data_IF_453292315311
#
_entry.id   IF_453292315311
#
_cell.length_a   1.000
_cell.length_b   1.000
_cell.length_c   1.000
_cell.angle_alpha   90.00
_cell.angle_beta   90.00
_cell.angle_gamma   90.00
#
_symmetry.space_group_name_H-M   'P 1'
#
loop_
_entity.id
_entity.type
_entity.pdbx_description
1 polymer ?
#
# COMPACT_ATOMS: atom_id res chain seq x y z
N UNK A 1 -16.77 -16.12 5.40
CA UNK A 1 -18.43 -16.38 5.00
C UNK A 1 -18.27 -15.80 3.42
N UNK A 2 -19.05 -16.56 2.71
CA UNK A 2 -19.20 -15.81 1.43
C UNK A 2 -20.11 -14.59 1.23
N UNK A 3 -19.49 -13.75 0.85
CA UNK A 3 -20.47 -12.59 0.30
C UNK A 3 -21.41 -12.84 -0.52
N UNK A 4 -22.46 -12.53 -0.04
CA UNK A 4 -24.01 -12.51 -1.63
C UNK A 4 -23.89 -11.28 -1.92
N UNK A 5 -23.34 -10.98 -3.04
CA UNK A 5 -23.02 -9.60 -3.86
C UNK A 5 -24.80 -9.35 -4.51
N UNK A 6 -25.25 -10.82 -4.81
CA UNK A 6 -26.90 -9.91 -5.59
C UNK A 6 -27.85 -9.64 -4.46
N UNK A 7 -27.81 -9.33 -3.09
CA UNK A 7 -28.14 -8.63 -1.82
C UNK A 7 -28.38 -7.25 -2.21
N UNK A 8 -27.00 -6.65 -2.93
CA UNK A 8 -26.78 -5.58 -2.89
C UNK A 8 -27.77 -4.63 -3.76
N UNK A 9 -28.13 -3.47 -3.10
CA UNK A 9 -28.84 -2.88 -3.40
C UNK A 9 -28.26 -1.68 -4.86
N UNK A 10 -29.38 -0.95 -5.44
CA UNK A 10 -28.82 0.27 -6.31
C UNK A 10 -29.65 1.11 -5.91
N UNK A 11 -28.85 2.76 -5.72
CA UNK A 11 -29.36 3.38 -5.72
C UNK A 11 -29.12 4.56 -6.68
N UNK A 12 -29.65 5.58 -7.44
CA UNK A 12 -29.73 6.73 -8.27
C UNK A 12 -29.09 8.03 -7.21
N UNK A 13 -28.01 8.29 -6.79
CA UNK A 13 -27.35 9.24 -6.05
C UNK A 13 -26.72 10.65 -6.51
N UNK A 14 -27.03 11.53 -5.87
CA UNK A 14 -26.00 12.45 -6.42
C UNK A 14 -24.81 12.53 -6.82
N UNK A 15 -24.29 12.88 -7.41
CA UNK A 15 -22.72 12.63 -8.04
C UNK A 15 -21.77 14.08 -6.70
N UNK A 16 -22.25 15.53 -6.46
CA UNK A 16 -21.65 16.23 -5.70
C UNK A 16 -21.93 15.25 -4.79
N UNK A 17 -22.60 14.57 -4.26
CA UNK A 17 -23.22 13.97 -2.37
C UNK A 17 -22.15 13.11 -2.18
N UNK A 18 -21.47 12.16 -3.34
CA UNK A 18 -20.49 10.99 -3.48
C UNK A 18 -19.20 11.81 -2.61
N UNK A 19 -18.32 11.23 -1.51
CA UNK A 19 -17.23 11.62 -1.22
C UNK A 19 -16.22 10.50 -2.10
N UNK A 20 -15.21 10.75 -2.47
CA UNK A 20 -13.93 10.00 -2.99
C UNK A 20 -13.20 9.51 -1.65
N UNK A 21 -12.82 8.26 -1.99
CA UNK A 21 -12.81 7.45 -0.61
C UNK A 21 -10.89 7.64 -0.67
N UNK A 22 -10.80 8.89 0.39
CA UNK A 22 -9.35 9.16 0.69
C UNK A 22 -8.57 7.94 1.33
N UNK A 23 -9.10 6.67 1.53
CA UNK A 23 -8.31 5.73 1.97
C UNK A 23 -8.22 4.50 0.35
N UNK A 24 -8.28 5.17 -0.49
CA UNK A 24 -8.30 4.70 -1.58
C UNK A 24 -6.91 4.58 -1.54
N UNK A 25 -6.26 3.04 -1.99
CA UNK A 25 -4.86 2.55 -2.55
C UNK A 25 -3.70 3.78 -3.62
N UNK A 26 -4.62 4.46 -4.46
CA UNK A 26 -4.18 5.18 -5.56
C UNK A 26 -3.42 6.33 -4.55
N UNK A 27 -3.92 6.83 -3.28
CA UNK A 27 -3.58 8.09 -2.50
C UNK A 27 -2.84 7.52 -1.34
N UNK A 28 -2.60 6.37 -0.68
CA UNK A 28 -2.14 5.99 0.15
C UNK A 28 -0.87 6.16 0.62
N UNK A 29 -0.16 6.22 -0.41
CA UNK A 29 1.58 6.69 -0.11
C UNK A 29 1.49 8.48 -0.28
N UNK A 30 0.69 9.45 -0.64
CA UNK A 30 0.55 10.45 -0.98
C UNK A 30 1.20 11.35 -0.29
N UNK A 31 0.10 11.05 1.29
CA UNK A 31 1.04 12.10 2.36
C UNK A 31 0.43 11.91 3.78
N UNK A 32 1.09 11.40 4.49
CA UNK A 32 0.79 12.23 5.85
C UNK A 32 -0.26 13.28 6.23
N UNK A 33 -0.81 13.92 4.97
CA UNK A 33 -1.60 15.17 5.00
C UNK A 33 -2.87 14.47 4.39
N UNK A 34 -3.83 14.43 5.46
CA UNK A 34 -5.20 14.45 5.10
C UNK A 34 -5.48 15.44 3.26
N UNK A 35 -6.09 14.57 2.22
CA UNK A 35 -6.58 15.61 1.49
C UNK A 35 -8.01 15.82 1.03
N UNK A 36 -8.52 17.12 1.28
CA UNK A 36 -9.51 17.27 1.00
C UNK A 36 -10.42 16.83 -0.64
N UNK A 37 -11.63 16.56 -0.80
CA UNK A 37 -11.88 16.09 -2.04
C UNK A 37 -11.59 17.14 -3.23
N UNK A 38 -11.55 18.39 -3.11
CA UNK A 38 -10.79 19.23 -4.42
C UNK A 38 -9.14 18.40 -4.79
N UNK A 39 -8.74 18.39 -3.75
CA UNK A 39 -7.34 17.98 -3.94
C UNK A 39 -7.30 16.65 -4.48
N UNK A 40 -8.20 15.73 -3.67
CA UNK A 40 -7.71 14.60 -4.55
C UNK A 40 -8.60 14.26 -5.98
N UNK A 41 -9.43 15.71 -5.99
CA UNK A 41 -9.60 15.49 -7.61
C UNK A 41 -8.74 15.79 -8.32
N UNK A 42 -8.03 16.87 -8.03
CA UNK A 42 -6.75 17.69 -8.61
C UNK A 42 -5.66 16.79 -8.83
N UNK A 43 -5.41 15.87 -8.04
CA UNK A 43 -4.33 14.62 -7.52
C UNK A 43 -4.89 13.97 -9.07
N UNK A 44 -6.10 13.03 -9.14
CA UNK A 44 -6.28 11.96 -9.80
C UNK A 44 -6.48 12.85 -11.35
N UNK A 45 -6.80 14.10 -11.65
CA UNK A 45 -6.39 14.82 -12.99
C UNK A 45 -4.92 14.40 -13.50
N UNK A 46 -4.17 15.04 -12.57
CA UNK A 46 -2.03 14.79 -12.41
C UNK A 46 -1.63 13.73 -12.76
N UNK A 47 -2.02 12.62 -12.05
CA UNK A 47 -1.53 11.31 -12.13
C UNK A 47 -2.63 10.15 -12.79
N UNK A 48 -3.78 10.23 -13.31
CA UNK A 48 -4.66 9.26 -13.46
C UNK A 48 -5.43 9.61 -14.70
N UNK A 49 -5.29 10.03 -15.90
CA UNK A 49 -5.84 10.45 -16.97
C UNK A 49 -7.65 10.24 -16.45
N UNK A 50 -7.81 11.33 -15.63
CA UNK A 50 -9.15 11.65 -15.34
C UNK A 50 -9.94 12.79 -16.30
N UNK A 51 -9.05 13.60 -16.90
CA UNK A 51 -9.13 14.78 -17.46
C UNK A 51 -9.52 13.54 -19.43
N UNK A 52 -9.00 13.03 -19.90
CA UNK A 52 -9.13 11.74 -20.43
C UNK A 52 -10.72 11.29 -20.75
N UNK A 53 -10.80 10.83 -19.41
CA UNK A 53 -11.50 9.81 -18.70
C UNK A 53 -13.13 10.26 -18.73
N UNK A 54 -12.98 11.98 -18.64
CA UNK A 54 -14.26 12.73 -18.24
C UNK A 54 -14.44 13.09 -20.11
N UNK A 55 -13.31 13.34 -20.63
CA UNK A 55 -13.76 13.90 -22.01
C UNK A 55 -14.46 12.48 -23.12
N UNK A 56 -14.05 11.00 -22.43
CA UNK A 56 -14.82 9.97 -22.77
C UNK A 56 -16.28 9.93 -22.64
N UNK A 57 -16.08 10.12 -21.21
CA UNK A 57 -17.75 10.13 -20.34
C UNK A 57 -18.80 11.36 -21.18
N UNK A 58 -17.98 12.56 -21.69
CA UNK A 58 -19.07 13.55 -22.56
C UNK A 58 -19.16 12.94 -23.62
N UNK A 59 -18.54 12.24 -24.69
CA UNK A 59 -18.79 12.14 -25.82
C UNK A 59 -19.14 10.32 -25.60
N UNK A 60 -19.13 9.48 -25.18
CA UNK A 60 -19.57 8.61 -25.45
C UNK A 60 -20.75 7.98 -24.23
N UNK A 61 -21.32 8.63 -23.17
CA UNK A 61 -22.00 8.45 -21.78
C UNK A 61 -21.08 7.98 -20.79
N UNK A 62 -22.43 7.26 -19.52
CA UNK A 62 -21.39 6.69 -18.78
C UNK A 62 -21.67 5.10 -19.35
N UNK A 63 -20.76 4.42 -19.46
CA UNK A 63 -20.66 3.16 -19.33
C UNK A 63 -21.83 2.32 -18.82
N UNK A 64 -22.61 1.58 -19.06
CA UNK A 64 -23.62 0.18 -18.72
C UNK A 64 -22.46 -0.72 -17.89
N UNK A 65 -22.61 -1.13 -16.33
CA UNK A 65 -22.03 -2.14 -15.52
C UNK A 65 -20.80 -1.99 -15.15
N UNK A 66 -20.57 -0.38 -15.40
CA UNK A 66 -19.20 0.56 -14.52
C UNK A 66 -20.01 1.01 -13.11
N UNK A 67 -21.01 0.58 -12.51
CA UNK A 67 -21.67 1.10 -11.45
C UNK A 67 -20.76 1.31 -10.65
N UNK A 68 -20.69 2.86 -9.67
CA UNK A 68 -20.10 3.02 -8.70
C UNK A 68 -20.17 2.01 -7.30
N UNK A 69 -19.50 1.46 -7.00
CA UNK A 69 -19.79 0.55 -5.30
C UNK A 69 -19.43 1.62 -4.18
N UNK A 70 -20.66 1.63 -3.32
CA UNK A 70 -20.31 3.44 -2.55
C UNK A 70 -20.82 2.36 -0.93
N UNK A 71 -20.36 3.10 -0.25
CA UNK A 71 -20.63 2.62 1.38
C UNK A 71 -21.36 3.54 2.22
N UNK A 72 -22.22 3.83 2.91
CA UNK A 72 -22.47 4.65 3.45
C UNK A 72 -22.05 4.74 4.80
N UNK A 73 -21.29 5.92 5.18
CA UNK A 73 -20.09 6.10 6.44
C UNK A 73 -21.17 7.31 6.88
N UNK A 74 -21.90 7.32 8.21
CA UNK A 74 -22.73 8.63 8.59
C UNK A 74 -23.84 8.75 7.40
N UNK A 75 -23.60 10.14 7.57
CA UNK A 75 -24.47 10.52 6.75
C UNK A 75 -24.30 10.72 4.88
N UNK A 76 -23.06 10.44 4.74
CA UNK A 76 -22.34 10.62 3.35
C UNK A 76 -22.34 8.61 2.94
N UNK A 77 -21.93 9.03 1.25
CA UNK A 77 -21.55 7.79 0.78
C UNK A 77 -20.34 8.12 0.23
N UNK A 78 -19.32 7.07 0.55
CA UNK A 78 -18.29 7.00 0.12
C UNK A 78 -17.96 6.00 -1.11
N UNK A 79 -17.06 6.74 -1.81
CA UNK A 79 -17.19 5.98 -2.84
C UNK A 79 -16.08 4.94 -2.73
N UNK A 80 -16.21 3.55 -2.41
CA UNK A 80 -15.61 2.42 -2.61
C UNK A 80 -14.56 2.25 -3.77
N UNK A 81 -15.56 1.87 -4.90
CA UNK A 81 -14.79 1.73 -6.48
C UNK A 81 -15.15 2.59 -7.58
N UNK A 82 -14.70 2.89 -8.46
CA UNK A 82 -14.95 4.18 -9.11
C UNK A 82 -14.98 5.57 -8.57
N UNK A 83 -13.71 5.54 -8.12
CA UNK A 83 -13.31 6.66 -7.64
C UNK A 83 -12.39 7.64 -8.71
N UNK A 84 -12.17 7.10 -10.18
CA UNK A 84 -11.56 7.75 -11.08
C UNK A 84 -12.93 8.48 -12.28
N UNK A 85 -14.11 7.72 -12.22
CA UNK A 85 -15.44 7.92 -12.74
C UNK A 85 -16.06 8.62 -12.16
N UNK A 86 -16.06 8.80 -11.00
CA UNK A 86 -16.58 9.69 -9.88
C UNK A 86 -16.26 10.93 -10.11
N UNK A 87 -14.99 10.98 -10.12
CA UNK A 87 -14.48 11.98 -10.41
C UNK A 87 -14.64 12.79 -11.88
N UNK A 88 -14.41 12.27 -12.72
CA UNK A 88 -14.92 12.54 -14.41
C UNK A 88 -15.73 13.39 -14.25
N UNK A 89 -17.24 12.29 -13.52
CA UNK A 89 -18.36 13.16 -13.68
C UNK A 89 -18.79 14.65 -13.02
N UNK A 90 -17.90 14.38 -11.54
CA UNK A 90 -17.73 15.68 -10.53
C UNK A 90 -17.09 16.85 -11.57
N UNK A 91 -16.02 16.74 -12.39
CA UNK A 91 -15.40 17.65 -13.64
C UNK A 91 -16.04 17.98 -14.13
N UNK A 92 -16.87 17.01 -15.27
CA UNK A 92 -18.10 17.37 -15.73
C UNK A 92 -19.50 18.22 -15.29
N UNK A 93 -19.66 18.17 -14.36
CA UNK A 93 -20.75 18.85 -13.75
C UNK A 93 -20.11 20.58 -13.19
N UNK A 94 -18.77 20.68 -13.06
CA UNK A 94 -18.08 21.62 -12.34
C UNK A 94 -16.54 22.02 -12.70
N UNK A 95 -16.65 21.82 -14.13
CA UNK A 95 -15.39 21.87 -15.10
C UNK A 95 -14.35 22.61 -14.54
N UNK A 96 -14.73 24.29 -13.86
CA UNK A 96 -13.78 25.10 -13.77
C UNK A 96 -13.30 25.07 -12.55
N UNK A 97 -13.82 24.13 -11.81
CA UNK A 97 -13.63 24.32 -9.88
C UNK A 97 -12.18 23.33 -10.49
N UNK A 98 -11.91 22.61 -11.11
CA UNK A 98 -11.12 21.35 -10.75
C UNK A 98 -10.23 21.31 -11.74
N UNK A 99 -10.13 22.03 -12.84
CA UNK A 99 -9.43 22.61 -14.15
C UNK A 99 -9.01 23.38 -14.49
N UNK A 100 -8.16 23.92 -15.66
CA UNK A 100 -7.13 24.99 -16.44
C UNK A 100 -8.48 25.64 -17.05
N UNK A 101 -8.56 26.99 -17.42
CA UNK A 101 -9.97 27.95 -17.91
C UNK A 101 -10.08 27.17 -19.60
N UNK A 102 -8.64 26.35 -20.02
CA UNK A 102 -8.69 25.96 -21.15
C UNK A 102 -9.39 24.44 -21.20
N UNK A 103 -8.67 23.59 -20.48
CA UNK A 103 -9.33 22.23 -19.94
C UNK A 103 -11.03 22.46 -19.95
N UNK A 104 -11.33 23.43 -18.98
CA UNK A 104 -12.85 23.19 -18.92
C UNK A 104 -13.63 23.93 -19.75
N UNK A 105 -13.69 25.08 -20.40
CA UNK A 105 -13.90 25.41 -22.03
C UNK A 105 -14.15 24.06 -22.70
N UNK A 106 -12.70 23.47 -22.85
CA UNK A 106 -13.19 22.24 -23.86
C UNK A 106 -14.24 21.39 -23.77
N UNK A 107 -14.66 21.01 -22.49
CA UNK A 107 -15.64 20.12 -21.70
C UNK A 107 -16.74 20.53 -21.91
N UNK A 108 -16.83 21.81 -21.47
CA UNK A 108 -18.58 22.55 -22.17
C UNK A 108 -18.89 22.81 -23.30
N UNK A 109 -18.27 22.44 -24.32
CA UNK A 109 -18.73 21.98 -25.52
C UNK A 109 -19.28 20.58 -25.41
N UNK A 110 -19.58 19.74 -24.77
CA UNK A 110 -20.52 18.53 -24.71
C UNK A 110 -21.53 18.87 -23.75
N UNK A 111 -22.25 17.85 -23.65
CA UNK A 111 -23.84 17.96 -23.16
C UNK A 111 -23.65 17.76 -21.60
N UNK A 112 -24.48 18.42 -21.03
CA UNK A 112 -24.50 18.26 -19.83
C UNK A 112 -24.68 16.73 -19.25
N UNK A 113 -24.02 16.09 -18.49
CA UNK A 113 -23.94 14.68 -17.69
C UNK A 113 -25.13 14.93 -17.08
N UNK A 114 -25.89 13.59 -16.34
CA UNK A 114 -26.86 13.88 -15.08
C UNK A 114 -26.35 13.79 -14.33
N UNK A 115 -26.93 14.54 -13.37
CA UNK A 115 -26.12 14.80 -11.74
C UNK A 115 -26.40 13.68 -10.74
N UNK A 116 -27.03 12.86 -11.37
CA UNK A 116 -26.87 11.37 -10.62
C UNK A 116 -26.64 10.31 -11.16
N UNK A 117 -25.93 9.02 -10.61
CA UNK A 117 -25.15 8.03 -10.60
C UNK A 117 -26.24 6.83 -10.17
N UNK A 118 -26.46 5.84 -10.96
CA UNK A 118 -26.54 4.40 -10.40
C UNK A 118 -25.55 3.97 -9.48
N UNK A 119 -25.33 3.39 -8.35
CA UNK A 119 -24.12 3.44 -7.07
C UNK A 119 -25.17 1.53 -6.76
N UNK A 120 -23.47 1.05 -6.84
CA UNK A 120 -24.24 -0.40 -5.95
C UNK A 120 -23.92 -0.02 -4.28
N UNK A 121 -24.80 -0.02 -3.41
CA UNK A 121 -25.04 -0.18 -2.23
C UNK A 121 -24.13 -0.93 -1.42
N UNK A 122 -22.94 -0.78 -0.97
CA UNK A 122 -21.93 -1.98 0.03
C UNK A 122 -22.64 -1.97 1.18
N UNK A 123 -23.55 -3.28 2.07
CA UNK A 123 -23.43 -2.96 2.90
C UNK A 123 -22.83 -2.35 4.16
N UNK A 124 -21.01 -2.62 3.90
CA UNK A 124 -19.71 -1.89 4.86
C UNK A 124 -18.77 -2.26 3.92
N UNK A 125 -17.79 -1.84 4.16
CA UNK A 125 -16.49 -1.27 3.47
C UNK A 125 -15.95 -2.96 3.57
N UNK A 126 -15.63 -3.90 4.52
CA UNK A 126 -15.04 -4.96 4.62
C UNK A 126 -15.25 -6.29 3.23
N UNK A 127 -17.00 -5.72 3.26
CA UNK A 127 -17.69 -6.95 1.90
C UNK A 127 -17.29 -6.08 0.72
N UNK A 128 -16.75 -4.90 0.81
CA UNK A 128 -16.15 -4.56 -1.41
C UNK A 128 -15.10 -4.58 -1.18
N UNK A 129 -14.22 -4.72 -0.38
CA UNK A 129 -12.87 -4.99 -0.45
C UNK A 129 -12.35 -5.91 -1.44
N UNK A 130 -12.95 -7.33 -0.84
CA UNK A 130 -13.07 -8.64 -1.77
C UNK A 130 -13.28 -8.37 -3.43
N UNK A 131 -14.07 -7.87 -3.36
CA UNK A 131 -14.81 -7.67 -4.65
C UNK A 131 -13.72 -6.46 -5.78
N UNK A 132 -13.15 -5.21 -4.33
CA UNK A 132 -12.78 -4.27 -5.23
C UNK A 132 -10.95 -5.21 -5.65
N UNK A 133 -10.88 -5.94 -4.81
CA UNK A 133 -9.50 -6.22 -4.95
C UNK A 133 -9.52 -7.29 -5.95
N UNK A 134 -10.18 -7.97 -6.53
CA UNK A 134 -10.60 -9.00 -7.68
C UNK A 134 -10.87 -8.10 -9.03
N UNK A 135 -11.56 -7.14 -8.93
CA UNK A 135 -11.79 -6.02 -10.14
C UNK A 135 -10.13 -5.89 -10.56
N UNK A 136 -9.44 -5.04 -9.52
CA UNK A 136 -8.07 -4.92 -10.19
C UNK A 136 -7.15 -5.46 -9.88
N UNK A 137 -7.30 -6.89 -9.66
CA UNK A 137 -6.03 -7.89 -9.93
C UNK A 137 -6.36 -8.78 -10.96
N UNK A 138 -8.02 -9.57 -11.32
CA UNK A 138 -8.39 -10.42 -11.56
C UNK A 138 -8.66 -10.34 -13.36
N UNK A 139 -9.12 -9.01 -13.72
CA UNK A 139 -9.49 -8.65 -15.05
C UNK A 139 -8.53 -7.65 -15.47
N UNK A 140 -9.08 -7.37 -17.18
CA UNK A 140 -8.17 -6.74 -18.39
C UNK A 140 -8.63 -5.22 -17.97
N UNK A 141 -9.40 -4.38 -16.70
CA UNK A 141 -9.13 -3.08 -16.12
C UNK A 141 -8.13 -2.80 -15.79
N UNK A 142 -7.76 -1.43 -15.56
CA UNK A 142 -6.61 -0.72 -15.20
C UNK A 142 -6.34 -1.37 -13.69
N UNK A 143 -5.27 -2.20 -14.05
CA UNK A 143 -4.77 -2.65 -13.11
C UNK A 143 -3.92 -2.11 -12.01
N UNK A 144 -4.31 -2.32 -10.74
CA UNK A 144 -3.25 -1.41 -9.53
C UNK A 144 -1.69 -1.56 -9.66
N UNK A 145 -0.83 -0.67 -9.80
CA UNK A 145 0.56 -1.07 -9.76
C UNK A 145 0.96 -1.80 -8.40
N UNK A 146 1.78 -1.86 -8.69
CA UNK A 146 2.56 -3.25 -7.18
C UNK A 146 2.28 -2.30 -6.06
N UNK A 147 2.76 -1.09 -6.05
CA UNK A 147 2.95 -0.38 -4.63
C UNK A 147 1.49 -0.33 -3.97
N UNK A 148 0.11 0.03 -4.89
CA UNK A 148 -0.95 0.24 -4.51
C UNK A 148 -1.36 -1.28 -4.15
N UNK A 149 -1.00 -2.24 -4.79
CA UNK A 149 -1.60 -3.32 -4.25
C UNK A 149 -1.08 -4.01 -2.63
N UNK A 150 0.34 -4.03 -2.77
CA UNK A 150 0.74 -4.69 -1.41
C UNK A 150 -0.02 -3.12 -0.48
N UNK A 151 0.18 -1.98 -0.60
CA UNK A 151 -0.52 -1.26 0.42
C UNK A 151 -1.94 -1.49 0.92
N UNK A 152 -2.46 -2.27 -0.20
CA UNK A 152 -4.20 -2.57 -0.07
C UNK A 152 -4.20 -3.91 0.75
N UNK A 153 -2.91 -4.99 0.78
CA UNK A 153 -3.04 -6.18 1.48
C UNK A 153 -2.54 -5.90 2.89
N UNK A 154 -1.81 -4.94 3.24
CA UNK A 154 -1.24 -4.26 4.38
C UNK A 154 -1.94 -3.63 5.05
N UNK A 155 -2.97 -2.57 5.11
CA UNK A 155 -4.10 -2.05 5.41
C UNK A 155 -5.40 -2.98 5.57
N UNK A 156 -5.64 -3.90 4.84
CA UNK A 156 -6.76 -5.57 5.46
C UNK A 156 -5.90 -5.94 6.74
N UNK A 157 -4.42 -6.42 6.69
CA UNK A 157 -4.68 -6.72 7.84
C UNK A 157 -4.12 -6.12 9.25
N UNK A 158 -3.87 -4.16 8.75
CA UNK A 158 -3.52 -3.81 9.89
C UNK A 158 -5.04 -3.51 10.34
N UNK A 159 -5.95 -2.67 9.47
CA UNK A 159 -6.88 -1.83 9.61
C UNK A 159 -8.17 -3.08 10.32
N UNK A 160 -8.22 -4.09 9.91
CA UNK A 160 -9.19 -5.24 10.04
C UNK A 160 -8.58 -6.40 10.90
N UNK A 161 -7.69 -6.48 11.46
CA UNK A 161 -6.69 -7.25 12.27
C UNK A 161 -6.95 -8.48 11.87
N UNK A 162 -6.64 -8.97 11.01
CA UNK A 162 -7.23 -10.03 9.93
C UNK A 162 -5.43 -10.46 10.17
N UNK A 163 -5.25 -12.33 10.12
CA UNK A 163 -3.71 -12.94 10.27
C UNK A 163 -3.86 -12.87 8.79
N UNK A 164 -2.35 -13.12 8.66
CA UNK A 164 -2.07 -13.38 7.09
C UNK A 164 -2.43 -14.88 6.53
N UNK A 165 -2.99 -15.33 7.12
CA UNK A 165 -3.83 -16.91 6.76
C UNK A 165 -5.28 -16.47 6.56
N UNK A 166 -6.04 -15.46 6.86
CA UNK A 166 -7.04 -14.80 7.01
C UNK A 166 -7.27 -14.33 5.62
N UNK A 167 -6.32 -13.38 5.14
CA UNK A 167 -6.25 -12.86 3.85
C UNK A 167 -6.02 -12.99 2.57
N UNK A 168 -5.43 -14.20 2.85
CA UNK A 168 -4.62 -15.25 1.43
C UNK A 168 -5.84 -16.10 1.28
N UNK A 169 -6.87 -16.70 2.59
CA UNK A 169 -7.90 -17.34 1.93
C UNK A 169 -8.98 -16.80 1.77
N UNK A 170 -9.72 -15.53 2.03
CA UNK A 170 -10.29 -14.82 1.48
C UNK A 170 -10.30 -14.16 0.28
N UNK A 171 -8.72 -13.47 -0.06
CA UNK A 171 -8.39 -12.91 -1.72
C UNK A 171 -8.27 -14.13 -2.55
N UNK A 172 -8.14 -15.31 -2.24
CA UNK A 172 -7.42 -16.45 -2.54
C UNK A 172 -6.05 -16.57 -2.92
N UNK A 173 -5.43 -16.18 -2.57
CA UNK A 173 -4.04 -15.41 -2.64
C UNK A 173 -2.88 -16.19 -1.93
N UNK A 174 -1.85 -16.68 -2.03
CA UNK A 174 -1.39 -17.41 -1.64
C UNK A 174 -0.19 -16.44 -0.30
N UNK A 175 -0.36 -17.49 0.73
CA UNK A 175 0.47 -16.50 1.96
C UNK A 175 2.17 -16.35 1.30
N UNK A 176 2.93 -17.07 0.04
CA UNK A 176 4.23 -16.21 -0.46
C UNK A 176 3.85 -14.94 -0.70
N UNK A 177 2.64 -14.93 -1.61
CA UNK A 177 1.98 -13.54 -2.34
C UNK A 177 2.13 -12.72 -0.96
N UNK A 178 1.42 -12.77 0.65
CA UNK A 178 1.17 -11.80 0.95
C UNK A 178 2.54 -11.56 1.77
N UNK A 179 3.61 -12.25 2.06
CA UNK A 179 4.35 -12.01 2.83
C UNK A 179 5.31 -11.02 1.89
N UNK A 180 5.38 -11.50 0.70
CA UNK A 180 6.24 -10.82 -0.22
C UNK A 180 5.75 -9.28 -0.08
N UNK A 181 4.39 -9.03 -0.36
CA UNK A 181 4.02 -7.69 -0.25
C UNK A 181 4.12 -6.99 0.81
N UNK A 182 4.18 -7.99 2.72
CA UNK A 182 4.37 -7.38 3.24
C UNK A 182 5.80 -6.57 3.37
N UNK A 183 6.81 -7.46 2.47
CA UNK A 183 8.49 -7.05 3.11
C UNK A 183 8.00 -5.71 1.89
N UNK A 184 7.86 -5.99 0.59
CA UNK A 184 7.71 -4.40 -0.19
C UNK A 184 7.14 -3.31 0.39
N UNK A 185 6.25 -3.26 0.63
CA UNK A 185 5.59 -2.97 1.52
C UNK A 185 6.77 -1.64 2.84
N UNK A 186 6.95 -2.61 3.40
CA UNK A 186 8.26 -2.28 4.49
C UNK A 186 9.61 -1.49 3.93
N UNK A 187 9.85 -2.12 2.86
CA UNK A 187 11.23 -1.23 2.12
C UNK A 187 10.74 0.10 1.56
N UNK A 188 9.67 -0.29 0.73
CA UNK A 188 8.50 1.22 0.57
C UNK A 188 8.55 2.46 1.59
N UNK A 189 7.79 1.85 2.88
CA UNK A 189 7.73 2.57 3.80
C UNK A 189 9.13 3.28 4.43
N UNK A 190 10.33 2.65 4.07
CA UNK A 190 11.41 2.99 4.70
C UNK A 190 12.16 3.80 3.60
N UNK A 191 11.90 3.40 2.18
CA UNK A 191 12.78 4.56 1.57
C UNK A 191 12.39 5.66 1.45
N UNK A 192 10.60 5.72 1.76
CA UNK A 192 9.93 7.14 2.06
C UNK A 192 10.78 7.82 3.21
N UNK A 193 10.89 6.89 4.57
CA UNK A 193 11.38 7.76 5.48
C UNK A 193 13.05 8.10 5.45
N UNK A 194 13.43 7.38 4.95
CA UNK A 194 15.17 7.51 4.26
C UNK A 194 15.09 9.36 3.47
N UNK A 195 14.81 9.49 2.14
CA UNK A 195 14.10 10.53 1.51
C UNK A 195 13.43 11.47 1.99
N UNK A 196 12.62 11.44 3.04
CA UNK A 196 12.17 12.36 3.77
C UNK A 196 11.86 13.83 3.35
N UNK A 197 13.45 14.29 3.40
CA UNK A 197 14.09 15.65 3.14
C UNK A 197 14.79 15.90 1.97
N UNK A 198 14.47 15.23 0.60
CA UNK A 198 14.64 14.87 -0.52
C UNK A 198 13.79 15.34 -1.55
N UNK A 199 12.89 16.26 -1.60
CA UNK A 199 11.75 16.65 -2.16
C UNK A 199 11.34 15.98 -3.48
N UNK A 200 12.66 16.05 -4.42
CA UNK A 200 11.99 15.50 -5.85
C UNK A 200 12.25 13.83 -5.89
N UNK A 201 13.44 13.45 -4.96
CA UNK A 201 13.63 12.22 -4.93
C UNK A 201 12.00 11.07 -4.08
N UNK A 202 11.72 11.99 -2.99
CA UNK A 202 10.59 11.73 -2.36
C UNK A 202 9.48 11.33 -3.27
N UNK A 203 9.72 12.52 -4.42
CA UNK A 203 8.12 12.41 -5.43
C UNK A 203 8.22 11.37 -6.19
N UNK A 204 9.33 10.84 -6.65
CA UNK A 204 9.21 9.69 -7.47
C UNK A 204 9.19 7.98 -6.36
N UNK A 205 9.76 8.15 -5.30
CA UNK A 205 9.70 6.74 -4.35
C UNK A 205 8.30 6.84 -3.94
N UNK A 206 7.12 8.27 -4.24
CA UNK A 206 5.98 7.65 -3.31
C UNK A 206 4.93 7.68 -5.01
N UNK A 207 5.87 7.74 -6.20
CA UNK A 207 4.81 7.42 -7.29
C UNK A 207 4.35 5.92 -7.73
N UNK A 208 3.28 5.78 -7.83
CA UNK A 208 2.47 4.32 -8.45
C UNK A 208 3.48 3.89 -8.96
N UNK A 209 4.58 3.93 -9.92
CA UNK A 209 5.41 3.54 -11.05
C UNK A 209 6.77 3.20 -10.86
N UNK A 210 7.18 3.40 -9.16
CA UNK A 210 8.26 2.77 -8.31
C UNK A 210 8.73 1.71 -8.76
N UNK A 211 9.65 1.80 -8.65
CA UNK A 211 9.74 -0.29 -9.08
C UNK A 211 10.53 -0.83 -8.10
N UNK A 212 9.47 -0.94 -7.53
CA UNK A 212 9.27 -1.72 -5.62
C UNK A 212 10.03 -3.06 -6.19
N UNK A 213 9.38 -3.70 -7.45
CA UNK A 213 9.81 -5.60 -7.95
C UNK A 213 11.19 -5.62 -7.93
N UNK A 214 11.95 -4.11 -8.15
CA UNK A 214 13.47 -4.00 -8.72
C UNK A 214 13.85 -4.32 -7.63
N UNK A 215 13.62 -3.54 -6.74
CA UNK A 215 14.16 -3.76 -5.06
C UNK A 215 14.02 -5.23 -4.33
N UNK A 216 12.74 -5.76 -4.71
CA UNK A 216 12.72 -7.13 -4.39
C UNK A 216 13.56 -8.39 -4.69
N UNK A 217 13.77 -7.96 -5.89
CA UNK A 217 14.64 -8.70 -6.34
C UNK A 217 16.26 -8.48 -6.65
N UNK A 218 16.29 -7.53 -5.90
CA UNK A 218 17.67 -6.76 -5.47
C UNK A 218 18.06 -7.48 -4.09
N UNK A 219 17.24 -7.52 -2.82
CA UNK A 219 17.28 -8.20 -1.53
C UNK A 219 17.20 -10.26 -1.73
N UNK A 220 15.98 -10.37 -2.29
CA UNK A 220 15.65 -11.55 -2.24
C UNK A 220 17.09 -12.54 -2.74
N UNK A 221 18.22 -12.41 -3.48
CA UNK A 221 19.05 -12.46 -3.96
C UNK A 221 20.13 -12.62 -2.81
N UNK A 222 20.91 -13.40 -2.57
CA UNK A 222 21.86 -14.23 -1.62
C UNK A 222 23.36 -12.70 -1.74
N UNK A 223 23.75 -11.97 -2.60
CA UNK A 223 24.67 -10.95 -2.46
C UNK A 223 23.88 -9.43 -2.07
N UNK A 224 22.56 -9.34 -2.72
CA UNK A 224 21.39 -8.35 -2.48
C UNK A 224 21.04 -8.12 -0.76
N UNK A 225 20.81 -9.72 -0.51
CA UNK A 225 20.59 -9.87 1.10
C UNK A 225 21.78 -9.12 1.99
N UNK A 226 22.87 -9.96 1.59
CA UNK A 226 24.19 -9.65 2.38
C UNK A 226 24.84 -8.44 2.38
N UNK A 227 24.72 -7.48 0.99
CA UNK A 227 25.29 -6.52 0.72
C UNK A 227 23.85 -5.38 2.14
N UNK A 228 22.90 -5.72 1.59
CA UNK A 228 21.81 -4.84 2.90
C UNK A 228 21.96 -5.00 4.22
N UNK A 229 23.02 -6.48 4.55
CA UNK A 229 22.95 -6.95 6.21
C UNK A 229 21.12 -7.24 6.09
N UNK A 230 20.27 -7.54 5.54
CA UNK A 230 19.21 -7.54 5.58
C UNK A 230 18.25 -8.78 5.70
N UNK A 231 17.47 -9.02 6.64
CA UNK A 231 16.52 -10.15 6.48
C UNK A 231 15.32 -9.90 6.72
N UNK A 232 14.14 -10.53 6.98
CA UNK A 232 12.59 -10.06 7.30
C UNK A 232 12.05 -11.37 8.63
N UNK A 233 11.49 -10.64 9.01
CA UNK A 233 10.83 -11.73 10.17
C UNK A 233 9.02 -12.45 9.27
N UNK A 234 8.11 -12.71 10.00
CA UNK A 234 7.02 -13.55 9.64
C UNK A 234 6.29 -12.10 8.99
N UNK A 235 5.95 -11.16 9.68
CA UNK A 235 5.34 -9.81 9.44
C UNK A 235 5.89 -8.77 8.28
N UNK A 236 6.74 -9.45 7.28
CA UNK A 236 7.66 -8.84 6.59
C UNK A 236 8.04 -7.54 7.35
N UNK A 237 8.92 -7.71 8.63
CA UNK A 237 9.71 -6.01 9.41
C UNK A 237 10.90 -6.69 8.97
N UNK A 238 11.93 -5.36 8.43
CA UNK A 238 13.15 -5.45 8.65
C UNK A 238 13.91 -6.16 9.45
N UNK A 239 14.60 -7.06 9.59
CA UNK A 239 15.71 -7.46 10.67
C UNK A 239 16.83 -7.04 9.73
N UNK A 240 17.72 -5.78 10.72
CA UNK A 240 18.79 -5.29 10.27
C UNK A 240 19.49 -5.93 10.86
N UNK A 241 21.21 -5.71 10.32
CA UNK A 241 22.47 -6.71 10.83
C UNK A 241 23.47 -5.98 10.57
N UNK A 242 23.56 -4.81 9.88
CA UNK A 242 24.43 -3.78 9.95
C UNK A 242 24.20 -2.45 10.90
N UNK A 243 25.19 -1.90 11.11
CA UNK A 243 24.48 -0.83 12.21
C UNK A 243 24.10 0.48 11.39
N UNK A 244 23.36 1.15 12.18
CA UNK A 244 21.79 2.21 11.53
C UNK A 244 22.44 3.06 10.62
N UNK A 245 23.69 3.19 10.45
CA UNK A 245 24.18 4.75 9.57
C UNK A 245 24.74 4.07 8.20
N UNK A 246 25.51 2.63 8.43
CA UNK A 246 26.01 1.77 7.18
C UNK A 246 24.43 1.40 6.68
N UNK A 247 23.78 0.55 6.98
CA UNK A 247 22.60 0.24 6.94
C UNK A 247 21.76 1.35 6.13
N UNK A 248 21.47 2.19 6.46
CA UNK A 248 21.10 3.80 5.75
C UNK A 248 21.60 4.16 4.34
N UNK A 249 22.70 4.04 4.30
CA UNK A 249 23.83 4.46 3.49
C UNK A 249 23.87 3.22 2.13
N UNK A 250 23.68 2.22 2.57
CA UNK A 250 23.57 1.15 1.61
C UNK A 250 22.41 1.33 0.86
N UNK A 251 21.18 0.96 2.13
CA UNK A 251 19.73 1.29 1.55
C UNK A 251 19.55 2.12 0.71
N UNK A 252 19.82 3.47 1.01
CA UNK A 252 20.42 5.03 -0.06
C UNK A 252 20.55 4.82 -1.17
N UNK A 253 21.71 4.47 -1.25
CA UNK A 253 22.46 3.70 -2.61
C UNK A 253 21.76 2.60 -3.31
N UNK A 254 21.27 1.90 -2.77
CA UNK A 254 20.49 0.82 -3.95
C UNK A 254 18.99 1.89 -4.40
N UNK A 255 18.52 2.39 -3.86
CA UNK A 255 17.24 3.45 -4.13
C UNK A 255 17.43 4.35 -4.99
N UNK A 256 18.79 4.74 -4.57
CA UNK A 256 19.75 5.83 -5.42
C UNK A 256 19.65 5.29 -7.20
N UNK A 257 20.29 3.82 -7.28
CA UNK A 257 20.33 3.02 -8.17
C UNK A 257 19.21 2.60 -8.76
N UNK A 258 18.24 2.59 -8.19
CA UNK A 258 16.80 2.09 -8.65
C UNK A 258 16.27 3.79 -9.59
N UNK A 259 16.15 4.73 -8.74
CA UNK A 259 15.77 6.21 -9.64
C UNK A 259 16.56 6.60 -11.26
N UNK A 260 17.98 6.69 -10.88
CA UNK A 260 18.72 6.75 -11.73
C UNK A 260 18.34 5.98 -13.07
N UNK A 261 18.06 4.60 -12.76
CA UNK A 261 17.69 3.26 -13.61
C UNK A 261 18.92 2.49 -14.21
N UNK A 262 19.83 2.72 -13.18
CA UNK A 262 21.15 2.23 -13.08
C UNK A 262 21.03 0.43 -12.40
N UNK A 263 20.04 0.48 -11.56
CA UNK A 263 19.32 -0.79 -11.00
C UNK A 263 18.03 -1.24 -11.83
N UNK A 264 17.60 -2.23 -12.28
CA UNK A 264 16.65 -2.59 -13.42
C UNK A 264 16.48 -3.57 -13.33
N UNK A 265 14.96 -3.89 -13.55
CA UNK A 265 14.88 -5.90 -13.47
C UNK A 265 15.36 -6.40 -14.67
N UNK A 266 16.17 -6.23 -15.22
CA UNK A 266 16.80 -6.81 -16.17
C UNK A 266 18.09 -7.15 -15.60
N UNK A 267 18.57 -6.28 -15.08
CA UNK A 267 19.83 -6.74 -14.16
C UNK A 267 19.91 -8.31 -13.51
N UNK A 268 18.58 -8.87 -13.01
CA UNK A 268 18.14 -9.90 -12.53
C UNK A 268 17.77 -11.31 -13.83
N UNK A 269 17.62 -10.82 -15.08
CA UNK A 269 17.09 -11.50 -15.58
C UNK A 269 18.05 -12.78 -15.91
N UNK A 270 19.38 -12.83 -16.25
CA UNK A 270 20.67 -13.59 -16.21
C UNK A 270 21.49 -13.40 -15.15
N UNK A 271 22.32 -14.44 -14.77
CA UNK A 271 23.39 -14.49 -13.73
C UNK A 271 24.52 -13.84 -14.19
N UNK A 272 24.78 -13.59 -15.50
CA UNK A 272 25.90 -12.56 -15.80
C UNK A 272 25.52 -11.55 -15.74
N UNK A 273 24.41 -10.78 -16.11
CA UNK A 273 23.90 -9.18 -16.37
C UNK A 273 24.59 -8.92 -14.23
N UNK A 274 23.81 -10.08 -13.27
CA UNK A 274 23.32 -10.42 -11.89
C UNK A 274 24.89 -10.04 -11.29
N UNK A 275 25.97 -10.94 -11.76
CA UNK A 275 26.92 -10.83 -11.13
C UNK A 275 28.08 -9.51 -11.69
N UNK A 276 27.79 -9.28 -12.96
CA UNK A 276 28.40 -8.31 -13.75
C UNK A 276 28.13 -6.95 -12.58
N UNK A 277 26.74 -6.31 -12.27
CA UNK A 277 25.70 -5.40 -11.40
C UNK A 277 27.09 -5.33 -9.85
N UNK A 278 26.99 -6.56 -9.32
CA UNK A 278 27.28 -7.07 -8.40
C UNK A 278 29.29 -6.40 -8.02
N UNK A 279 29.84 -6.90 -8.88
CA UNK A 279 30.90 -6.58 -9.03
C UNK A 279 31.70 -4.98 -9.00
N UNK A 280 30.50 -4.43 -10.38
CA UNK A 280 30.42 -2.98 -9.95
C UNK A 280 30.42 -2.55 -8.72
N UNK A 281 29.35 -2.89 -8.23
CA UNK A 281 29.27 -2.54 -6.86
C UNK A 281 30.62 -2.49 -5.66
N UNK A 282 30.93 -3.84 -5.79
CA UNK A 282 32.20 -4.16 -5.04
C UNK A 282 33.42 -3.22 -5.29
N UNK A 283 33.80 -2.82 -6.63
CA UNK A 283 34.70 -2.33 -7.38
C UNK A 283 34.81 -0.74 -6.79
N UNK A 284 33.60 -0.07 -7.15
CA UNK A 284 33.54 1.27 -7.73
C UNK A 284 32.88 1.58 -6.36
N UNK A 285 32.68 1.39 -5.15
CA UNK A 285 32.17 1.64 -3.47
C UNK A 285 32.94 1.46 -2.37
N UNK A 286 34.17 0.64 -2.79
CA UNK A 286 34.81 0.68 -1.82
C UNK A 286 35.24 1.73 -0.57
N UNK A 287 35.13 2.79 -0.79
CA UNK A 287 35.72 4.06 -0.67
C UNK A 287 34.51 4.47 0.00
N UNK A 288 33.01 3.99 -0.39
CA UNK A 288 31.53 4.62 0.06
C UNK A 288 31.34 3.73 0.97
N UNK A 289 31.42 2.62 1.06
CA UNK A 289 30.90 1.80 1.66
C UNK A 289 32.11 0.89 2.52
N UNK A 290 31.82 0.64 4.00
CA UNK A 290 32.84 -0.18 4.75
C UNK A 290 32.42 -1.28 4.46
N UNK A 291 32.81 -2.25 3.59
CA UNK A 291 31.88 -3.62 3.07
C UNK A 291 32.84 -4.53 3.80
N UNK A 292 33.99 -4.52 5.23
CA UNK A 292 34.46 -5.14 6.08
C UNK A 292 33.89 -5.10 7.58
N UNK A 293 32.35 -4.55 7.70
CA UNK A 293 31.72 -4.39 8.68
C UNK A 293 30.78 -5.67 8.57
N UNK A 294 31.33 -6.54 9.88
CA UNK A 294 30.76 -8.13 10.05
C UNK A 294 29.25 -7.77 10.13
N UNK A 295 28.63 -8.68 8.88
CA UNK A 295 26.92 -9.01 9.47
C UNK A 295 26.82 -9.49 10.57
N UNK A 296 25.85 -9.18 11.48
CA UNK A 296 25.44 -9.87 12.78
C UNK A 296 24.56 -10.77 12.28
N UNK A 297 25.01 -11.94 13.36
CA UNK A 297 24.51 -12.93 13.22
C UNK A 297 23.07 -12.95 13.74
N UNK A 298 22.64 -11.82 14.30
CA UNK A 298 21.44 -11.44 15.18
C UNK A 298 20.59 -10.12 14.62
N UNK A 299 19.67 -9.95 14.54
CA UNK A 299 19.04 -8.31 14.25
C UNK A 299 19.59 -7.58 15.21
N UNK A 300 19.93 -6.78 14.75
CA UNK A 300 20.61 -5.57 15.86
C UNK A 300 19.29 -4.71 16.32
N UNK A 301 18.45 -4.48 15.27
CA UNK A 301 17.18 -4.04 15.87
C UNK A 301 16.07 -4.08 14.88
N UNK A 302 14.81 -3.93 14.90
CA UNK A 302 13.51 -4.37 14.70
C UNK A 302 13.06 -2.12 14.13
N UNK A 303 13.29 -2.63 12.52
CA UNK A 303 12.86 -1.15 12.09
C UNK A 303 11.61 -0.83 12.41
N UNK A 304 10.85 0.11 12.66
CA UNK A 304 9.45 0.87 13.20
C UNK A 304 8.99 0.83 11.77
N UNK A 305 7.50 0.22 11.15
CA UNK A 305 7.01 0.00 9.96
C UNK A 305 6.15 1.81 9.90
N UNK A 306 5.88 2.03 10.68
CA UNK A 306 4.86 3.18 11.06
C UNK A 306 5.45 4.57 11.39
N UNK A 307 5.18 5.42 11.17
CA UNK A 307 5.30 6.78 11.70
C UNK A 307 5.31 7.58 13.10
N UNK A 308 4.20 6.24 13.29
CA UNK A 308 3.63 7.01 14.46
C UNK A 308 3.91 6.02 16.07
N UNK A 309 5.02 5.82 16.13
CA UNK A 309 5.39 5.25 17.44
C UNK A 309 6.56 6.04 17.46
N UNK A 310 6.50 6.86 18.02
CA UNK A 310 6.76 7.78 18.98
C UNK A 310 7.87 7.52 20.10
N UNK A 311 9.05 7.09 20.51
CA UNK A 311 9.93 6.86 21.35
C UNK A 311 9.41 6.80 22.73
N UNK A 312 8.63 5.75 23.26
CA UNK A 312 8.35 5.62 24.96
C UNK A 312 9.60 5.91 25.91
N UNK A 313 9.57 6.93 26.34
CA UNK A 313 10.77 7.63 27.09
C UNK A 313 11.01 6.41 28.31
N UNK A 314 12.37 6.01 28.08
CA UNK A 314 12.93 4.89 29.04
C UNK A 314 12.93 5.26 30.55
N UNK A 315 12.31 4.70 31.22
CA UNK A 315 12.13 4.98 32.85
C UNK A 315 12.82 4.66 33.33
N UNK A 316 14.10 4.75 34.52
CA UNK A 316 15.20 4.05 34.89
C UNK A 316 14.21 3.35 35.58
N UNK A 317 14.74 2.27 36.36
CA UNK A 317 14.51 1.66 37.20
C UNK A 317 15.33 2.48 38.40
N UNK A 318 14.52 2.89 39.29
CA UNK A 318 14.67 2.36 40.80
C UNK A 318 14.82 1.53 41.64
N UNK A 319 16.14 1.24 42.33
CA UNK A 319 16.33 -0.15 43.22
C UNK A 319 16.18 0.22 44.60
N UNK A 320 15.14 -0.62 45.09
CA UNK A 320 15.03 -1.22 46.07
C UNK A 320 13.87 -2.72 46.82
N UNK A 321 13.90 -3.22 47.06
CA UNK A 321 14.81 -3.73 48.33
C UNK A 321 13.80 -4.80 48.79
N UNK A 322 14.11 -6.24 49.40
CA UNK A 322 13.69 -6.92 49.87
C UNK A 322 12.32 -6.76 50.57
N UNK A 323 11.85 -8.42 50.29
CA UNK A 323 11.67 -9.69 51.24
C UNK A 323 10.26 -10.45 50.99
N UNK A 324 10.71 -12.08 51.44
CA UNK A 324 10.48 -13.37 51.81
C UNK A 324 8.92 -13.94 51.29
N UNK A 325 9.01 -14.80 50.86
CA UNK A 325 7.90 -16.01 51.36
C UNK A 325 6.92 -16.14 50.40
N UNK A 326 6.55 -17.69 50.63
CA UNK A 326 5.94 -18.25 50.15
C UNK A 326 4.48 -18.87 49.06
N UNK A 327 4.88 -20.17 48.76
CA UNK A 327 4.20 -21.14 47.70
C UNK A 327 2.92 -21.04 48.91
N UNK A 328 1.86 -22.02 48.10
CA UNK A 328 1.57 -23.06 47.78
C UNK A 328 1.09 -23.27 46.24
N UNK A 329 1.54 -24.41 46.45
CA UNK A 329 0.47 -25.79 45.99
C UNK A 329 -1.13 -26.09 45.41
N UNK A 330 -1.00 -26.69 44.44
CA UNK A 330 -1.92 -27.46 43.78
C UNK A 330 -3.62 -26.58 43.29
N UNK A 331 -4.39 -26.99 41.90
CA UNK A 331 -4.57 -28.51 41.89
C UNK A 331 -4.90 -28.58 40.58
N UNK A 332 -5.15 -29.44 39.99
CA UNK A 332 -5.38 -29.79 38.40
C UNK A 332 -7.00 -30.18 38.60
N UNK A 333 -7.50 -29.71 37.85
CA UNK A 333 -9.51 -30.33 37.48
C UNK A 333 -9.24 -30.27 35.51
N UNK A 334 -9.32 -31.21 35.15
CA UNK A 334 -10.09 -31.47 33.93
C UNK A 334 -11.26 -31.88 33.92
N UNK A 335 -11.69 -31.05 33.05
CA UNK A 335 -13.18 -31.54 32.83
C UNK A 335 -13.40 -31.53 30.82
N UNK A 336 -13.76 -32.63 30.13
CA UNK A 336 -14.02 -32.75 28.95
C UNK A 336 -15.28 -32.26 28.75
N UNK A 337 -15.83 -31.75 27.47
CA UNK A 337 -17.45 -32.01 27.02
C UNK A 337 -17.55 -32.26 25.68
N UNK A 338 -17.08 -33.21 25.09
CA UNK A 338 -17.75 -33.84 23.88
C UNK A 338 -18.84 -33.15 23.73
N UNK A 339 -19.40 -32.55 22.44
CA UNK A 339 -20.68 -32.62 21.57
C UNK A 339 -20.64 -33.21 20.52
N UNK A 340 -21.14 -34.26 20.15
CA UNK A 340 -21.72 -35.31 18.98
C UNK A 340 -21.91 -34.36 17.75
N UNK A 341 -21.83 -34.41 16.84
CA UNK A 341 -22.68 -33.89 15.62
C UNK A 341 -23.68 -35.18 15.38
N UNK A 342 -25.14 -34.50 15.11
CA UNK A 342 -25.59 -35.69 14.43
C UNK A 342 -26.75 -35.40 13.15
N UNK A 343 -27.14 -35.19 12.28
CA UNK A 343 -27.91 -35.53 11.12
C UNK A 343 -28.13 -33.97 10.68
#
# INVERSE_FOLDING_TARGET
MKVDYSKWKTRSLSIENLKLDIKNPRFSYQSTKVMNQTEIIKYLVANHAVYELAKDIAINGYLLNEEPIVCKEGETYVVLEGNRRVAACKILLNPYKYLSSQRAKELTKYDKLNDKLTCYIAPNRRDADILIFNKHTGTPLQKWDKVSQDAFLVNLIKTENLSVEEVAYKLNVTLSEIRKALRRYTIHQYSIKLFQYEPYELEQIKEQSFPITTFERFYDSDQGSKFLGISFNSNGEIQQRLPQEEFDKRFRFIVEQILNQDLTSRTFNNDKDKQEYFTTIKNFNKERFDLDIPISDTPIKPIPTSPDSAPESEEKPESNGNESSETPKRSRKKSGLFVKYQS
#
